data_IF_150248802733
#
_entry.id   IF_150248802733
#
_cell.length_a   1.000
_cell.length_b   1.000
_cell.length_c   1.000
_cell.angle_alpha   90.00
_cell.angle_beta   90.00
_cell.angle_gamma   90.00
#
_symmetry.space_group_name_H-M   'P 1'
#
loop_
_entity.id
_entity.type
_entity.pdbx_description
1 polymer ?
#
# COMPACT_ATOMS: atom_id res chain seq x y z
N UNK A 1 3.51 -8.01 -5.07
CA UNK A 1 2.40 -7.92 -6.30
C UNK A 1 2.92 -6.78 -7.54
N UNK A 2 3.83 -6.68 -7.82
CA UNK A 2 3.89 -5.15 -8.72
C UNK A 2 4.41 -5.64 -9.68
N UNK A 3 5.30 -7.01 -9.76
CA UNK A 3 5.45 -7.94 -11.04
C UNK A 3 4.74 -8.75 -11.61
N UNK A 4 3.86 -9.43 -11.05
CA UNK A 4 2.76 -9.99 -11.61
C UNK A 4 1.42 -9.13 -12.30
N UNK A 5 1.04 -8.48 -11.08
CA UNK A 5 0.09 -7.44 -12.29
C UNK A 5 0.68 -6.38 -12.84
N UNK A 6 1.98 -5.76 -13.38
CA UNK A 6 2.14 -5.24 -14.32
C UNK A 6 2.16 -6.34 -15.73
N UNK A 7 2.57 -7.09 -15.49
CA UNK A 7 2.87 -8.00 -16.58
C UNK A 7 1.17 -8.44 -16.90
N UNK A 8 0.36 -8.93 -16.13
CA UNK A 8 -1.22 -8.96 -16.57
C UNK A 8 -1.80 -7.92 -16.95
N UNK A 9 -1.32 -6.50 -16.76
CA UNK A 9 -1.95 -5.69 -17.26
C UNK A 9 -1.59 -5.49 -19.03
N UNK A 10 -0.25 -5.55 -19.03
CA UNK A 10 0.11 -6.10 -20.35
C UNK A 10 -0.69 -6.68 -21.07
N UNK A 11 -1.36 -7.66 -20.62
CA UNK A 11 -1.90 -8.86 -21.15
C UNK A 11 -0.97 -9.81 -21.32
N UNK A 12 0.57 -10.06 -20.93
CA UNK A 12 1.12 -10.82 -20.68
C UNK A 12 1.74 -11.93 -20.02
N UNK A 13 2.46 -12.95 -19.79
CA UNK A 13 2.86 -13.69 -18.91
C UNK A 13 4.63 -13.21 -18.72
N UNK A 14 5.10 -13.58 -17.58
CA UNK A 14 6.35 -13.17 -17.28
C UNK A 14 6.91 -14.80 -16.55
N UNK A 15 8.35 -14.10 -16.70
CA UNK A 15 9.21 -15.31 -16.00
C UNK A 15 10.93 -14.60 -15.03
N UNK A 16 10.62 -14.95 -13.76
CA UNK A 16 11.20 -14.14 -12.81
C UNK A 16 12.27 -14.92 -12.36
N UNK A 17 13.08 -14.71 -11.69
CA UNK A 17 14.67 -15.08 -11.30
C UNK A 17 15.04 -14.48 -9.81
N UNK A 18 14.47 -15.11 -8.73
CA UNK A 18 14.78 -14.16 -7.69
C UNK A 18 16.22 -13.77 -7.25
N UNK A 19 17.22 -14.87 -7.75
CA UNK A 19 18.06 -14.45 -7.39
C UNK A 19 19.03 -13.17 -7.96
N UNK A 20 18.23 -13.02 -9.03
CA UNK A 20 18.91 -11.73 -9.54
C UNK A 20 18.36 -10.03 -8.78
N UNK A 21 17.50 -10.62 -7.59
CA UNK A 21 16.80 -9.40 -6.92
C UNK A 21 17.95 -8.76 -6.37
N UNK A 22 18.56 -7.84 -6.42
CA UNK A 22 19.35 -6.80 -5.35
C UNK A 22 18.76 -7.18 -4.11
N UNK A 23 19.39 -7.26 -2.86
CA UNK A 23 19.41 -7.61 -1.62
C UNK A 23 20.76 -7.02 -0.97
N UNK A 24 20.07 -6.42 -0.04
CA UNK A 24 21.46 -5.73 1.32
C UNK A 24 21.18 -6.56 2.57
N UNK A 25 20.39 -7.43 3.12
CA UNK A 25 20.28 -8.37 3.47
C UNK A 25 20.36 -9.95 3.46
N UNK A 26 21.81 -10.51 3.96
CA UNK A 26 22.15 -11.93 3.44
C UNK A 26 21.00 -13.07 4.00
N UNK A 27 20.48 -14.22 3.55
CA UNK A 27 20.12 -15.43 3.71
C UNK A 27 18.51 -15.46 3.78
N UNK A 28 17.96 -14.38 3.02
CA UNK A 28 16.92 -14.21 2.79
C UNK A 28 16.18 -15.17 2.13
N UNK A 29 14.71 -15.94 2.01
CA UNK A 29 14.29 -16.93 1.46
C UNK A 29 13.82 -16.54 0.32
N UNK A 30 13.43 -17.56 -0.52
CA UNK A 30 12.87 -17.12 -1.66
C UNK A 30 11.46 -16.51 -1.52
N UNK A 31 10.61 -17.00 -0.32
CA UNK A 31 9.37 -16.29 -0.28
C UNK A 31 9.46 -15.26 0.19
N UNK A 32 9.98 -14.52 1.42
CA UNK A 32 10.93 -13.42 2.08
C UNK A 32 10.88 -12.16 0.71
N UNK A 33 11.80 -12.46 -0.20
CA UNK A 33 12.11 -12.03 -1.41
C UNK A 33 11.05 -11.38 -2.17
N UNK A 34 10.20 -12.79 -2.45
CA UNK A 34 8.70 -11.93 -2.82
C UNK A 34 7.91 -11.31 -2.61
N UNK A 35 7.55 -12.03 -0.79
CA UNK A 35 6.42 -10.92 -0.71
C UNK A 35 7.03 -9.92 0.00
N UNK A 36 8.48 -9.07 -0.01
CA UNK A 36 9.07 -8.74 0.47
C UNK A 36 8.34 -7.07 0.22
N UNK A 37 7.89 -6.53 1.07
CA UNK A 37 7.20 -4.80 1.08
C UNK A 37 8.43 -3.67 1.61
N UNK A 38 9.23 -3.90 0.76
CA UNK A 38 10.15 -2.77 1.19
C UNK A 38 9.58 -1.87 0.30
N UNK A 39 9.92 -0.59 0.51
CA UNK A 39 9.61 0.61 0.38
C UNK A 39 9.86 1.43 -0.98
N UNK A 40 9.85 2.16 -1.91
CA UNK A 40 10.48 2.68 -2.53
C UNK A 40 11.66 1.95 -3.22
N UNK A 41 10.38 0.85 -3.71
CA UNK A 41 11.01 0.31 -4.97
C UNK A 41 10.55 0.42 -5.91
N UNK A 42 10.74 0.23 -7.45
CA UNK A 42 9.93 0.97 -8.56
C UNK A 42 10.57 -0.61 -9.59
N UNK A 43 9.39 -1.26 -10.18
CA UNK A 43 9.07 -2.33 -11.20
C UNK A 43 9.10 -1.59 -12.74
N UNK A 44 9.88 -1.84 -13.33
CA UNK A 44 9.44 -1.52 -15.09
C UNK A 44 9.68 -1.93 -16.05
N UNK A 45 8.63 -1.84 -16.59
CA UNK A 45 8.90 -2.77 -18.37
C UNK A 45 9.37 -2.07 -19.40
N UNK A 46 10.46 -2.86 -19.78
CA UNK A 46 11.25 -1.85 -21.01
C UNK A 46 11.71 -2.39 -21.92
N UNK A 47 11.59 -2.10 -22.92
CA UNK A 47 12.20 -2.58 -23.79
C UNK A 47 14.04 -3.44 -23.82
N UNK A 48 14.18 -4.48 -24.69
CA UNK A 48 15.79 -4.43 -24.64
C UNK A 48 16.65 -3.88 -25.17
N UNK A 49 15.96 -2.62 -26.24
CA UNK A 49 16.82 -1.86 -26.96
C UNK A 49 16.90 -0.62 -26.00
N UNK A 50 16.38 -0.41 -25.15
CA UNK A 50 16.18 0.74 -24.22
C UNK A 50 16.94 0.71 -23.17
N UNK A 51 17.41 -0.84 -22.62
CA UNK A 51 18.19 -1.41 -21.16
C UNK A 51 19.42 -0.51 -21.26
N UNK A 52 20.13 -0.17 -22.31
CA UNK A 52 22.05 0.61 -22.42
C UNK A 52 21.65 2.09 -22.48
N UNK A 53 20.69 2.40 -22.63
CA UNK A 53 20.13 3.85 -22.01
C UNK A 53 19.98 3.87 -21.09
N UNK A 54 19.09 3.09 -20.56
CA UNK A 54 18.17 3.02 -18.93
C UNK A 54 19.59 2.42 -17.87
N UNK A 55 20.39 1.54 -18.34
CA UNK A 55 21.77 1.61 -17.12
C UNK A 55 22.57 3.08 -17.39
N UNK A 56 22.68 3.16 -18.36
CA UNK A 56 23.89 4.69 -17.80
C UNK A 56 22.96 5.77 -17.17
N UNK A 57 21.88 5.92 -17.40
CA UNK A 57 21.09 6.89 -16.50
C UNK A 57 20.99 6.11 -14.95
N UNK A 58 21.16 5.22 -14.62
CA UNK A 58 20.69 4.55 -13.34
C UNK A 58 22.05 4.97 -13.00
N UNK A 59 22.95 4.61 -13.68
CA UNK A 59 24.78 4.69 -13.00
C UNK A 59 25.18 5.71 -12.70
N UNK A 60 24.33 6.84 -13.89
CA UNK A 60 24.86 8.33 -13.40
C UNK A 60 24.21 8.62 -12.26
N UNK A 61 23.05 8.48 -12.11
CA UNK A 61 22.44 8.88 -10.77
C UNK A 61 22.36 7.64 -9.75
N UNK A 62 23.41 7.56 -9.68
CA UNK A 62 23.38 5.96 -8.39
C UNK A 62 22.43 5.42 -8.04
N UNK A 63 21.50 5.17 -8.95
CA UNK A 63 20.66 4.42 -8.67
C UNK A 63 20.40 2.91 -8.99
N UNK A 64 20.85 1.91 -7.86
CA UNK A 64 20.76 0.40 -7.94
C UNK A 64 19.55 -0.35 -9.19
N UNK A 65 19.52 -0.84 -9.83
CA UNK A 65 18.83 -1.41 -10.20
C UNK A 65 19.18 -3.27 -10.98
N UNK A 66 18.33 -4.01 -11.05
CA UNK A 66 18.53 -5.49 -11.56
C UNK A 66 17.78 -5.62 -12.63
N UNK A 67 17.61 -6.33 -13.64
CA UNK A 67 17.04 -7.11 -14.63
C UNK A 67 16.32 -8.43 -13.88
N UNK A 68 15.13 -9.02 -13.43
CA UNK A 68 14.62 -9.49 -12.72
C UNK A 68 13.98 -10.61 -13.36
N UNK A 69 14.19 -10.34 -14.53
CA UNK A 69 12.72 -11.38 -15.55
C UNK A 69 12.74 -10.56 -16.81
N UNK A 70 11.56 -11.40 -17.97
CA UNK A 70 11.32 -11.56 -19.02
C UNK A 70 9.77 -11.25 -19.07
N UNK A 71 9.04 -10.70 -19.56
CA UNK A 71 7.70 -10.81 -20.49
C UNK A 71 7.94 -11.61 -21.37
N UNK A 72 6.45 -12.63 -21.02
CA UNK A 72 6.79 -13.66 -22.26
C UNK A 72 5.09 -13.69 -22.91
N UNK A 73 4.79 -14.06 -23.98
CA UNK A 73 3.38 -13.75 -24.76
C UNK A 73 2.39 -15.00 -24.15
N UNK A 74 3.13 -15.91 -23.43
CA UNK A 74 2.41 -16.90 -22.60
C UNK A 74 2.02 -16.54 -21.55
N UNK A 75 0.67 -16.31 -21.49
CA UNK A 75 0.30 -15.46 -20.11
C UNK A 75 0.56 -16.76 -19.26
N UNK A 76 1.69 -17.02 -18.21
CA UNK A 76 2.07 -18.25 -17.94
C UNK A 76 3.17 -17.31 -16.35
N UNK A 77 2.83 -17.75 -14.72
CA UNK A 77 4.00 -16.87 -14.40
C UNK A 77 4.48 -17.91 -13.62
N UNK A 78 5.67 -17.37 -14.31
CA UNK A 78 6.90 -18.67 -13.49
C UNK A 78 8.20 -17.76 -12.47
N UNK A 79 8.21 -18.47 -11.68
CA UNK A 79 9.02 -17.80 -10.50
C UNK A 79 9.93 -18.92 -10.27
N UNK A 80 11.16 -18.76 -10.60
CA UNK A 80 12.27 -19.90 -10.25
C UNK A 80 13.56 -19.21 -9.79
N UNK A 81 14.52 -19.86 -9.41
CA UNK A 81 16.13 -19.65 -9.66
C UNK A 81 16.93 -20.68 -10.42
N UNK A 82 18.07 -20.30 -10.98
CA UNK A 82 18.55 -20.84 -11.93
C UNK A 82 18.60 -22.24 -11.51
N UNK A 83 18.43 -22.99 -12.35
CA UNK A 83 18.72 -24.73 -11.96
C UNK A 83 17.76 -25.14 -11.03
N UNK A 84 17.17 -24.40 -10.71
CA UNK A 84 16.37 -24.83 -9.49
C UNK A 84 14.43 -25.40 -10.13
N UNK A 85 14.13 -26.03 -9.10
CA UNK A 85 12.38 -26.32 -9.66
C UNK A 85 11.65 -24.57 -9.35
N UNK A 86 10.60 -24.37 -10.52
CA UNK A 86 10.35 -23.59 -10.24
C UNK A 86 8.95 -23.05 -9.10
N UNK A 87 9.52 -22.21 -7.90
CA UNK A 87 8.27 -21.91 -6.49
C UNK A 87 7.09 -21.60 -6.98
N UNK A 88 6.83 -20.84 -8.52
CA UNK A 88 5.86 -20.82 -8.71
C UNK A 88 5.59 -21.15 -10.59
N UNK A 89 4.63 -21.85 -11.05
CA UNK A 89 4.45 -22.32 -11.97
C UNK A 89 2.86 -22.57 -12.42
N UNK A 90 2.46 -21.08 -12.76
CA UNK A 90 1.21 -21.13 -12.57
C UNK A 90 0.42 -20.09 -14.02
N UNK A 91 -0.88 -20.01 -14.18
CA UNK A 91 -1.52 -19.55 -15.45
C UNK A 91 -1.60 -18.07 -14.62
N UNK A 92 -1.48 -17.20 -15.72
CA UNK A 92 -1.93 -15.66 -14.96
C UNK A 92 -3.50 -15.59 -14.46
N UNK A 93 -4.17 -16.26 -14.89
CA UNK A 93 -5.65 -16.17 -14.97
C UNK A 93 -6.37 -16.53 -13.34
N UNK A 94 -5.31 -17.81 -13.14
CA UNK A 94 -5.24 -18.39 -11.27
C UNK A 94 -5.02 -17.26 -10.31
N UNK A 95 -3.97 -16.59 -10.82
CA UNK A 95 -3.29 -15.73 -10.00
C UNK A 95 -4.37 -14.32 -9.94
N UNK A 96 -4.62 -13.48 -10.97
CA UNK A 96 -5.19 -12.05 -10.98
C UNK A 96 -6.72 -12.57 -12.05
N UNK A 97 -6.87 -13.24 -12.13
CA UNK A 97 -8.42 -14.06 -12.83
C UNK A 97 -9.49 -13.00 -11.62
N UNK A 98 -10.86 -13.49 -12.81
CA UNK A 98 -12.09 -13.05 -11.60
C UNK A 98 -12.48 -14.01 -10.29
N UNK A 99 -12.25 -13.94 -9.26
CA UNK A 99 -12.72 -14.61 -8.32
C UNK A 99 -14.30 -15.05 -8.82
N UNK A 100 -14.46 -16.47 -8.25
CA UNK A 100 -16.25 -16.58 -8.16
C UNK A 100 -17.12 -15.57 -7.59
N UNK A 101 -18.38 -15.11 -8.48
CA UNK A 101 -18.93 -14.29 -8.22
C UNK A 101 -19.75 -14.71 -6.27
N UNK A 102 -19.32 -14.23 -5.60
CA UNK A 102 -19.97 -14.20 -4.44
C UNK A 102 -21.00 -14.38 -3.95
N UNK A 103 -21.97 -15.28 -3.23
CA UNK A 103 -23.41 -15.29 -3.42
C UNK A 103 -23.52 -15.51 -2.14
N UNK A 104 -24.51 -14.18 -1.82
CA UNK A 104 -24.71 -13.56 0.17
C UNK A 104 -26.05 -13.86 -0.10
N UNK A 105 -26.33 -15.26 0.84
CA UNK A 105 -27.50 -15.17 1.16
C UNK A 105 -28.20 -14.35 2.83
N UNK A 106 -28.78 -13.72 3.11
CA UNK A 106 -28.53 -12.76 4.76
C UNK A 106 -30.00 -12.71 4.62
N UNK A 107 -30.13 -13.30 5.96
CA UNK A 107 -31.84 -12.78 6.69
C UNK A 107 -31.48 -12.06 7.60
N UNK A 108 -32.48 -10.85 7.69
CA UNK A 108 -32.61 -9.90 9.27
C UNK A 108 -32.83 -10.81 10.29
N UNK A 109 -32.50 -10.95 11.22
CA UNK A 109 -32.66 -10.94 12.21
C UNK A 109 -33.09 -10.00 12.95
N UNK A 110 -33.99 -10.29 13.86
CA UNK A 110 -34.37 -9.00 14.87
C UNK A 110 -34.29 -9.44 15.92
N UNK A 111 -32.68 -8.50 16.00
CA UNK A 111 -32.44 -8.78 17.74
C UNK A 111 -33.43 -8.06 18.48
N UNK A 112 -33.83 -8.83 19.59
CA UNK A 112 -34.39 -8.60 20.68
C UNK A 112 -33.50 -7.63 21.96
N UNK A 113 -33.55 -6.28 21.81
CA UNK A 113 -32.28 -5.89 23.50
C UNK A 113 -33.47 -5.90 24.61
N UNK A 114 -32.71 -6.68 25.55
CA UNK A 114 -33.09 -6.23 27.12
C UNK A 114 -33.67 -4.20 27.17
N UNK A 115 -34.64 -3.97 27.97
CA UNK A 115 -35.13 -2.87 28.52
C UNK A 115 -33.61 -2.25 29.33
N UNK A 116 -33.25 -0.76 28.54
CA UNK A 116 -32.44 -0.05 29.25
C UNK A 116 -32.38 0.31 30.96
N UNK A 117 -31.94 -0.25 31.35
CA UNK A 117 -31.62 -0.23 33.39
C UNK A 117 -30.98 0.83 33.33
N UNK A 118 -31.63 2.19 34.16
CA UNK A 118 -30.69 2.81 34.58
C UNK A 118 -30.50 3.42 36.03
N UNK A 119 -31.21 2.21 36.54
CA UNK A 119 -31.10 2.13 38.14
C UNK A 119 -29.79 2.14 38.77
N UNK A 120 -29.43 3.55 39.53
CA UNK A 120 -28.05 3.45 40.13
C UNK A 120 -27.23 4.36 39.02
N UNK A 121 -27.70 4.48 38.05
CA UNK A 121 -26.58 5.64 37.30
C UNK A 121 -26.67 6.80 38.13
N UNK A 122 -25.48 7.20 37.97
CA UNK A 122 -25.09 8.87 38.50
C UNK A 122 -24.65 9.62 37.58
N UNK A 123 -25.74 10.27 37.03
CA UNK A 123 -25.88 11.15 35.58
C UNK A 123 -24.54 12.28 35.41
N UNK A 124 -24.13 12.85 36.38
CA UNK A 124 -22.37 13.17 36.70
C UNK A 124 -21.49 12.10 35.97
N UNK A 125 -21.33 10.87 36.79
CA UNK A 125 -20.05 10.29 36.09
C UNK A 125 -20.48 9.72 34.47
N UNK A 126 -21.78 9.55 34.57
CA UNK A 126 -22.14 9.27 32.95
C UNK A 126 -21.70 10.29 31.81
N UNK A 127 -21.75 11.45 31.94
CA UNK A 127 -21.83 12.77 31.16
C UNK A 127 -19.80 12.59 30.94
N UNK A 128 -19.09 12.51 32.04
CA UNK A 128 -17.58 12.36 31.87
C UNK A 128 -17.14 11.68 31.20
N UNK A 129 -17.91 10.09 31.70
CA UNK A 129 -17.58 9.55 30.95
C UNK A 129 -17.84 8.63 29.38
N UNK A 130 -18.85 9.37 28.96
CA UNK A 130 -19.30 9.65 27.69
C UNK A 130 -18.51 10.98 26.46
N UNK A 131 -18.06 11.79 27.57
CA UNK A 131 -17.37 12.79 26.85
C UNK A 131 -15.66 12.05 26.58
N UNK A 132 -15.04 11.64 27.75
CA UNK A 132 -13.93 10.59 27.99
C UNK A 132 -14.30 9.67 27.11
N UNK A 133 -14.95 9.01 26.38
CA UNK A 133 -14.38 7.98 25.34
C UNK A 133 -14.14 7.75 24.30
N UNK A 134 -13.15 7.45 23.76
CA UNK A 134 -12.45 7.63 22.33
C UNK A 134 -13.29 7.89 21.62
N UNK A 135 -14.87 7.47 21.21
CA UNK A 135 -15.65 7.88 20.06
C UNK A 135 -15.73 9.55 20.30
N UNK A 136 -15.70 9.75 21.43
CA UNK A 136 -16.42 11.20 21.80
C UNK A 136 -15.21 12.37 22.08
N UNK A 137 -14.52 12.00 22.70
CA UNK A 137 -13.20 12.79 22.74
C UNK A 137 -12.37 13.29 22.04
N UNK A 138 -11.40 14.17 22.20
CA UNK A 138 -10.84 15.11 21.54
C UNK A 138 -9.99 14.07 20.28
N UNK A 139 -10.36 14.09 18.88
CA UNK A 139 -9.26 13.69 17.82
C UNK A 139 -8.20 14.19 17.41
N UNK A 140 -7.25 15.30 18.08
CA UNK A 140 -5.83 16.30 18.15
C UNK A 140 -4.92 15.30 17.84
N UNK A 141 -5.17 13.89 18.87
CA UNK A 141 -3.93 13.56 18.22
C UNK A 141 -4.08 12.52 16.35
N UNK A 142 -5.10 12.50 16.01
CA UNK A 142 -5.23 11.93 14.89
C UNK A 142 -5.09 13.17 14.13
N UNK A 143 -5.01 13.78 14.20
CA UNK A 143 -4.42 15.44 13.12
C UNK A 143 -3.21 15.38 13.46
N UNK A 144 -2.66 15.19 14.31
CA UNK A 144 -1.28 15.33 14.84
C UNK A 144 -0.33 14.61 14.23
N UNK A 145 -0.52 13.03 14.21
CA UNK A 145 0.11 12.12 13.85
C UNK A 145 0.23 11.25 12.53
N UNK A 146 -0.88 11.98 11.58
CA UNK A 146 -1.23 11.80 10.26
C UNK A 146 -0.02 12.43 9.39
N UNK A 147 0.31 12.63 8.13
CA UNK A 147 0.80 13.39 7.15
C UNK A 147 -0.24 14.78 6.95
N UNK A 148 0.47 15.63 6.96
CA UNK A 148 -0.60 16.98 6.87
C UNK A 148 -0.14 17.71 5.92
N UNK A 149 0.77 17.60 5.27
CA UNK A 149 1.54 18.50 3.86
C UNK A 149 2.41 17.55 2.81
N UNK A 150 1.74 16.47 2.84
CA UNK A 150 2.59 15.70 1.71
C UNK A 150 2.31 15.82 0.48
N UNK A 151 3.44 16.18 0.08
CA UNK A 151 3.97 16.91 -1.77
C UNK A 151 3.86 18.47 -1.37
N UNK A 152 3.94 19.20 -0.53
CA UNK A 152 4.71 20.08 -0.20
C UNK A 152 3.70 21.71 -0.86
N UNK A 153 2.69 21.31 -1.20
CA UNK A 153 1.54 22.44 -1.54
C UNK A 153 0.70 22.83 -0.56
N UNK A 154 0.78 22.12 0.57
CA UNK A 154 0.09 23.17 1.11
C UNK A 154 0.73 24.50 1.81
N UNK A 155 0.11 25.46 1.61
CA UNK A 155 0.81 26.95 2.18
C UNK A 155 0.23 26.75 3.38
N UNK A 156 -0.97 26.76 3.73
CA UNK A 156 -1.97 26.69 5.63
C UNK A 156 -2.72 25.38 5.81
N UNK A 157 -2.27 24.92 6.30
CA UNK A 157 -2.83 23.63 7.22
C UNK A 157 -3.93 24.36 8.30
N UNK A 158 -4.50 23.62 9.10
CA UNK A 158 -5.55 23.56 10.42
C UNK A 158 -4.82 24.03 11.55
N UNK A 159 -3.18 23.69 11.57
CA UNK A 159 -2.13 23.72 12.64
C UNK A 159 -1.78 25.50 12.96
N UNK A 160 -1.98 26.42 14.06
CA UNK A 160 -2.04 27.19 14.19
C UNK A 160 -0.83 27.47 15.21
N UNK A 161 0.00 28.67 14.93
CA UNK A 161 1.22 29.20 15.98
C UNK A 161 2.09 27.89 16.12
N UNK A 162 3.23 28.49 17.25
CA UNK A 162 3.94 27.31 17.53
C UNK A 162 3.73 26.55 18.23
N UNK A 163 2.20 26.32 19.29
CA UNK A 163 1.76 25.28 19.53
C UNK A 163 0.82 24.60 18.84
N UNK A 164 1.14 24.80 17.48
CA UNK A 164 0.34 23.64 16.36
C UNK A 164 -1.12 23.13 17.26
N UNK A 165 -1.88 24.28 17.48
CA UNK A 165 -3.24 24.25 17.10
C UNK A 165 -4.29 24.09 16.48
N UNK A 166 -4.88 23.20 16.01
CA UNK A 166 -5.92 23.18 15.19
C UNK A 166 -7.08 23.71 15.22
N UNK A 167 -6.90 25.28 15.15
CA UNK A 167 -7.92 26.29 15.03
C UNK A 167 -8.39 27.14 13.56
N UNK A 168 -7.58 26.83 13.07
CA UNK A 168 -7.67 27.19 11.56
C UNK A 168 -9.48 27.40 10.91
N UNK A 169 -9.48 28.30 10.41
CA UNK A 169 -10.81 28.17 9.64
C UNK A 169 -11.21 28.12 8.05
N UNK A 170 -9.72 28.02 8.12
CA UNK A 170 -9.37 27.58 6.29
C UNK A 170 -7.99 26.81 6.00
N UNK A 171 -7.72 26.55 4.99
CA UNK A 171 -6.58 25.64 4.53
C UNK A 171 -6.35 25.91 3.46
N UNK A 172 -5.32 26.52 2.91
CA UNK A 172 -4.93 27.18 1.70
C UNK A 172 -3.70 25.78 1.07
N UNK A 173 -4.20 25.70 -0.06
CA UNK A 173 -2.86 24.79 -1.19
C UNK A 173 -2.67 25.77 -2.54
N UNK A 174 -1.17 25.87 -2.52
CA UNK A 174 -0.95 26.10 -3.80
C UNK A 174 -1.33 25.36 -5.11
N UNK A 175 -1.58 26.15 -6.38
CA UNK A 175 -1.78 25.50 -7.94
C UNK A 175 -0.34 24.52 -8.13
N UNK A 176 0.47 24.73 -8.00
CA UNK A 176 1.79 24.57 -8.19
C UNK A 176 3.01 25.04 -7.54
N UNK A 177 4.03 24.70 -7.79
CA UNK A 177 5.54 25.21 -7.03
C UNK A 177 5.50 26.76 -7.59
N UNK A 178 5.19 27.17 -8.18
CA UNK A 178 5.53 28.66 -8.72
C UNK A 178 4.88 29.43 -8.10
N UNK A 179 3.72 29.71 -7.17
CA UNK A 179 3.37 30.45 -6.61
C UNK A 179 2.19 31.15 -7.37
#
# INVERSE_FOLDING_TARGET
NAFPELTNDAGRGARFDLSAVPLEESGMAPKEIWCNESQERYVLAISPESLPLFTAMCERERCPFSVVGVATEERQLIVAEPAAEAAVNMPMNVLLGKPPKMHRDVKTVARKFAPLNLTGVDLQKAVIDVLASPTVASKRFLITIGDRTVGGLSHRDQMVGPWQVPVADCAVTLADYKG
#
